data_IF_978308304667
#
_entry.id   IF_978308304667
#
_cell.length_a   1.000
_cell.length_b   1.000
_cell.length_c   1.000
_cell.angle_alpha   90.00
_cell.angle_beta   90.00
_cell.angle_gamma   90.00
#
_symmetry.space_group_name_H-M   'P 1'
#
loop_
_entity.id
_entity.type
_entity.pdbx_description
1 polymer ?
#
# COMPACT_ATOMS: atom_id res chain seq x y z
N UNK A 1 -11.76 -15.18 -12.19
CA UNK A 1 -10.64 -14.54 -13.33
C UNK A 1 -10.76 -12.99 -13.47
N UNK A 2 -9.26 -12.90 -13.76
CA UNK A 2 -9.37 -11.29 -14.48
C UNK A 2 -9.60 -10.86 -15.86
N UNK A 3 -9.91 -10.45 -16.20
CA UNK A 3 -10.45 -9.78 -18.01
C UNK A 3 -9.08 -9.12 -18.41
N UNK A 4 -8.83 -7.98 -18.04
CA UNK A 4 -7.77 -6.85 -18.28
C UNK A 4 -7.47 -6.19 -17.62
N UNK A 5 -6.11 -5.69 -17.53
CA UNK A 5 -5.30 -4.60 -16.85
C UNK A 5 -6.17 -3.39 -17.44
N UNK A 6 -6.67 -1.93 -17.02
CA UNK A 6 -6.57 -1.05 -17.94
C UNK A 6 -5.91 0.33 -17.06
N UNK A 7 -5.62 1.30 -17.30
CA UNK A 7 -5.03 2.35 -16.86
C UNK A 7 -3.59 2.25 -17.10
N UNK A 8 -3.43 2.32 -18.17
CA UNK A 8 -2.15 1.78 -18.49
C UNK A 8 -0.97 3.01 -18.67
N UNK A 9 -1.38 4.28 -18.71
CA UNK A 9 -0.54 5.87 -18.99
C UNK A 9 0.61 6.19 -18.32
N UNK A 10 0.43 5.21 -16.74
CA UNK A 10 2.30 5.55 -15.68
C UNK A 10 2.60 4.57 -15.92
N UNK A 11 2.83 3.29 -17.05
CA UNK A 11 3.86 2.39 -16.70
C UNK A 11 4.73 2.71 -17.61
N UNK A 12 6.00 2.47 -16.84
CA UNK A 12 7.24 2.75 -17.05
C UNK A 12 8.23 1.79 -16.32
N UNK A 13 9.51 1.59 -16.48
CA UNK A 13 10.38 1.53 -15.76
C UNK A 13 10.24 1.57 -14.33
N UNK A 14 10.48 0.93 -13.31
CA UNK A 14 10.58 0.98 -11.84
C UNK A 14 10.44 -0.28 -11.12
N UNK A 15 10.75 -0.13 -9.61
CA UNK A 15 10.63 -1.36 -9.16
C UNK A 15 9.35 -2.10 -8.76
N UNK A 16 9.43 -3.19 -8.59
CA UNK A 16 8.11 -3.76 -8.75
C UNK A 16 7.40 -3.74 -7.04
N UNK A 17 8.35 -2.68 -6.21
CA UNK A 17 8.09 -2.51 -4.93
C UNK A 17 6.71 -1.58 -5.03
N UNK A 18 6.68 -0.22 -6.35
CA UNK A 18 5.82 0.39 -6.45
C UNK A 18 4.44 0.11 -6.39
N UNK A 19 4.95 -0.91 -7.32
CA UNK A 19 3.10 -1.40 -7.72
C UNK A 19 2.76 -3.01 -6.77
N UNK A 20 3.48 -3.42 -6.11
CA UNK A 20 2.98 -4.26 -4.86
C UNK A 20 2.23 -3.06 -3.73
N UNK A 21 3.38 -2.45 -3.50
CA UNK A 21 3.27 -1.58 -2.51
C UNK A 21 1.96 -0.54 -1.97
N UNK A 22 1.65 0.02 -3.40
CA UNK A 22 0.75 1.05 -3.74
C UNK A 22 -0.78 0.29 -3.89
N UNK A 23 -0.80 -1.46 -4.57
CA UNK A 23 -2.09 -2.12 -4.56
C UNK A 23 -1.93 -2.35 -3.34
N UNK A 24 -1.21 -3.05 -2.23
CA UNK A 24 -1.81 -3.10 -0.80
C UNK A 24 -1.66 -2.02 0.17
N UNK A 25 -1.55 -0.84 -0.09
CA UNK A 25 -1.72 0.03 0.60
C UNK A 25 -3.27 0.56 0.17
N UNK A 26 -3.77 0.10 -1.17
CA UNK A 26 -5.36 0.23 -1.65
C UNK A 26 -5.87 -0.82 -0.83
N UNK A 27 -5.92 -1.67 -1.43
CA UNK A 27 -6.35 -2.96 -1.26
C UNK A 27 -6.67 -3.74 0.17
N UNK A 28 -5.55 -3.04 0.77
CA UNK A 28 -5.58 -3.44 2.52
C UNK A 28 -6.64 -2.59 3.66
N UNK A 29 -6.47 -1.28 2.85
CA UNK A 29 -7.81 -0.32 3.45
C UNK A 29 -9.06 -0.70 3.19
N UNK A 30 -9.82 -1.21 3.90
CA UNK A 30 -11.72 -1.52 4.10
C UNK A 30 -12.55 -0.12 4.08
N UNK A 31 -11.83 0.96 4.62
CA UNK A 31 -12.77 1.77 4.43
C UNK A 31 -12.15 2.84 3.09
N UNK A 32 -11.44 2.65 2.64
CA UNK A 32 -10.88 3.53 1.40
C UNK A 32 -10.90 4.48 1.50
N UNK A 33 -10.31 5.06 0.45
CA UNK A 33 -9.41 6.42 0.42
C UNK A 33 -10.52 7.95 0.53
N UNK A 34 -11.83 7.62 0.63
CA UNK A 34 -12.80 8.56 0.73
C UNK A 34 -13.93 8.30 1.49
N UNK A 35 -13.31 7.95 2.90
CA UNK A 35 -14.10 8.07 4.17
C UNK A 35 -14.28 9.10 5.44
N UNK A 36 -15.55 9.87 5.66
CA UNK A 36 -15.62 10.54 6.96
C UNK A 36 -14.98 9.87 8.03
N UNK A 37 -14.46 8.88 8.22
CA UNK A 37 -14.80 7.94 9.46
C UNK A 37 -12.58 7.89 9.78
N UNK A 38 -12.22 8.97 9.29
CA UNK A 38 -10.62 8.36 8.73
C UNK A 38 -9.75 8.15 10.41
N UNK A 39 -10.41 8.15 11.60
CA UNK A 39 -9.62 7.70 12.96
C UNK A 39 -9.48 6.08 12.48
N UNK A 40 -10.68 5.75 12.14
CA UNK A 40 -11.31 4.07 12.11
C UNK A 40 -10.38 3.50 10.79
N UNK A 41 -9.60 3.98 9.88
CA UNK A 41 -8.59 3.44 8.97
C UNK A 41 -7.65 2.52 9.57
N UNK A 42 -7.63 1.53 9.09
CA UNK A 42 -6.62 0.77 9.63
C UNK A 42 -6.33 -0.41 8.20
N UNK A 43 -4.90 -0.22 8.18
CA UNK A 43 -4.31 -1.66 7.20
C UNK A 43 -4.96 -3.18 7.81
N UNK A 44 -5.56 -3.75 6.61
CA UNK A 44 -6.13 -5.59 7.43
C UNK A 44 -4.95 -6.10 6.74
N UNK A 45 -4.00 -6.73 7.63
CA UNK A 45 -3.22 -8.11 7.68
C UNK A 45 -4.01 -8.72 6.68
N UNK A 46 -4.92 -9.65 6.83
CA UNK A 46 -5.18 -10.90 6.11
C UNK A 46 -5.89 -10.50 4.73
N UNK A 47 -6.00 -9.31 4.24
CA UNK A 47 -6.36 -8.92 3.00
C UNK A 47 -4.37 -9.22 2.36
N UNK A 48 -3.48 -8.25 2.83
CA UNK A 48 -2.56 -8.09 2.71
C UNK A 48 -1.95 -9.97 2.22
N UNK A 49 -2.35 -10.81 3.74
CA UNK A 49 -1.64 -12.28 2.80
C UNK A 49 -2.49 -12.86 2.00
N UNK A 50 -3.44 -12.41 1.82
CA UNK A 50 -3.83 -13.02 0.98
C UNK A 50 -3.93 -12.61 -0.69
N UNK A 51 -3.95 -11.47 -0.87
CA UNK A 51 -3.08 -10.67 -1.62
C UNK A 51 -1.58 -11.14 -2.34
N UNK A 52 -0.65 -11.22 -1.01
CA UNK A 52 0.16 -12.05 -1.31
C UNK A 52 0.45 -12.83 -1.49
N UNK A 53 0.28 -13.76 -1.24
CA UNK A 53 -0.02 -15.13 -1.73
C UNK A 53 -0.74 -15.18 -3.17
N UNK A 54 -1.28 -15.15 -3.35
CA UNK A 54 -2.23 -14.92 -4.90
C UNK A 54 -0.99 -14.43 -5.97
N UNK A 55 -0.54 -13.36 -5.53
CA UNK A 55 0.77 -12.92 -6.30
C UNK A 55 2.11 -13.63 -6.13
N UNK A 56 2.75 -13.89 -5.37
CA UNK A 56 3.62 -14.68 -5.16
C UNK A 56 3.55 -16.13 -5.48
N UNK A 57 2.64 -16.56 -5.37
CA UNK A 57 2.41 -18.14 -6.35
C UNK A 57 2.73 -17.67 -7.68
N UNK A 58 3.16 -16.95 -7.92
CA UNK A 58 2.72 -16.75 -9.86
C UNK A 58 4.18 -15.74 -9.95
N UNK A 59 4.68 -14.59 -8.93
CA UNK A 59 5.96 -13.94 -9.05
C UNK A 59 7.31 -14.35 -9.03
N UNK A 60 7.23 -15.39 -7.77
CA UNK A 60 8.54 -15.78 -7.60
C UNK A 60 9.49 -16.55 -8.24
N UNK A 61 9.39 -16.75 -9.34
CA UNK A 61 10.76 -17.31 -10.43
C UNK A 61 11.32 -15.80 -10.83
N UNK A 62 10.94 -14.46 -10.55
CA UNK A 62 11.50 -13.50 -11.39
C UNK A 62 11.90 -12.57 -10.14
N UNK A 63 11.68 -12.65 -8.69
CA UNK A 63 11.70 -12.06 -7.73
C UNK A 63 12.96 -12.33 -6.88
N UNK A 64 13.76 -11.06 -6.48
CA UNK A 64 14.77 -11.58 -5.98
C UNK A 64 14.83 -11.01 -4.42
N UNK A 65 16.05 -11.41 -3.23
CA UNK A 65 15.97 -11.68 -2.03
C UNK A 65 15.48 -10.36 -1.68
N UNK A 66 15.87 -9.23 -1.96
CA UNK A 66 15.88 -7.85 -2.33
C UNK A 66 14.47 -7.01 -2.20
N UNK A 67 13.67 -8.10 -3.34
CA UNK A 67 12.34 -7.80 -3.18
C UNK A 67 11.34 -7.98 -2.13
N UNK A 68 11.81 -8.96 -1.57
CA UNK A 68 10.87 -9.29 -0.38
C UNK A 68 11.37 -8.34 0.85
N UNK A 69 12.36 -8.76 0.73
CA UNK A 69 13.11 -6.96 2.19
C UNK A 69 12.79 -6.30 2.27
N UNK A 70 12.31 -5.23 1.30
CA UNK A 70 12.12 -4.25 1.28
C UNK A 70 10.17 -3.97 1.01
N UNK A 71 9.66 -4.99 0.72
CA UNK A 71 8.41 -4.70 0.78
C UNK A 71 7.55 -4.71 1.75
N UNK A 72 7.73 -4.94 2.89
CA UNK A 72 7.02 -3.64 3.92
C UNK A 72 7.65 -2.38 3.98
N UNK A 73 8.60 -2.03 3.87
CA UNK A 73 9.32 -0.47 3.84
C UNK A 73 8.67 -0.19 2.63
N UNK A 74 7.96 -0.36 1.44
CA UNK A 74 7.19 0.24 0.20
C UNK A 74 5.89 0.26 0.36
N UNK A 75 5.49 -0.75 1.06
CA UNK A 75 3.67 -0.77 1.36
C UNK A 75 3.90 0.94 2.12
N UNK A 76 4.90 0.66 3.50
CA UNK A 76 4.61 1.96 4.35
C UNK A 76 4.77 3.50 3.83
N UNK A 77 6.11 3.36 3.12
CA UNK A 77 6.46 4.59 2.56
C UNK A 77 5.93 5.02 0.96
N UNK A 78 5.00 4.13 0.77
CA UNK A 78 3.40 4.88 -0.63
C UNK A 78 2.75 5.50 0.08
N UNK A 79 2.00 4.81 1.36
CA UNK A 79 1.27 4.92 1.96
C UNK A 79 1.19 6.85 2.67
N UNK A 80 2.52 6.62 3.11
CA UNK A 80 2.62 8.00 3.60
C UNK A 80 3.50 9.23 2.36
N UNK A 81 4.12 8.84 1.64
CA UNK A 81 4.11 9.95 0.56
C UNK A 81 3.07 10.23 -0.45
N UNK A 82 2.17 9.05 -0.40
CA UNK A 82 0.51 9.79 -1.07
C UNK A 82 -0.27 10.71 0.14
N UNK A 83 0.05 10.31 1.30
CA UNK A 83 -0.60 11.20 2.11
C UNK A 83 -0.34 12.76 2.35
N UNK A 84 1.46 12.70 1.72
CA UNK A 84 2.26 14.10 1.55
C UNK A 84 1.76 15.03 0.67
N UNK A 85 1.48 14.28 -0.54
CA UNK A 85 1.01 14.57 -2.13
C UNK A 85 -0.21 15.34 -1.49
N UNK A 86 -1.35 14.53 -1.26
CA UNK A 86 -2.63 14.99 -0.37
C UNK A 86 -2.37 16.11 0.01
N UNK A 87 -1.60 16.38 1.33
CA UNK A 87 -1.80 17.42 2.46
C UNK A 87 -0.76 18.41 1.64
N UNK A 88 0.38 18.22 0.69
CA UNK A 88 0.79 19.55 -0.03
C UNK A 88 -0.38 20.46 -1.26
N UNK A 89 -0.96 19.07 -1.82
CA UNK A 89 -2.21 19.66 -2.51
C UNK A 89 -3.15 20.48 -2.12
N UNK A 90 -3.56 20.05 -1.09
CA UNK A 90 -4.67 20.93 -0.05
C UNK A 90 -3.84 21.85 -0.04
N UNK A 91 -2.73 22.28 0.82
CA UNK A 91 -2.18 23.63 0.80
C UNK A 91 -1.74 24.40 -0.47
N UNK A 92 -1.59 23.96 -1.48
CA UNK A 92 -1.45 24.76 -2.54
C UNK A 92 -3.45 24.87 -3.36
N UNK A 93 -3.92 24.64 -2.67
CA UNK A 93 -5.64 24.93 -3.04
C UNK A 93 -6.11 24.10 -3.80
N UNK A 94 -5.81 22.73 -3.54
CA UNK A 94 -6.59 21.12 -4.67
C UNK A 94 -6.07 21.27 -6.03
N UNK A 95 -4.84 21.99 -6.69
CA UNK A 95 -4.77 21.90 -8.16
C UNK A 95 -4.97 20.80 -9.05
N UNK A 96 -3.60 19.46 -7.63
CA UNK A 96 -3.59 18.13 -8.96
C UNK A 96 -4.47 17.54 -8.60
N UNK A 97 -4.88 17.05 -7.41
CA UNK A 97 -5.89 16.11 -7.32
C UNK A 97 -6.96 16.47 -7.46
N UNK A 98 -8.11 15.86 -7.99
CA UNK A 98 -9.61 16.25 -7.93
C UNK A 98 -10.17 16.58 -6.79
N UNK A 99 -10.13 17.73 -6.03
CA UNK A 99 -11.08 17.77 -4.82
C UNK A 99 -12.80 17.69 -5.30
N UNK A 100 -13.90 17.73 -4.45
CA UNK A 100 -14.79 18.02 -4.78
C UNK A 100 -15.69 18.82 -3.31
N UNK A 101 -14.81 19.23 -2.43
CA UNK A 101 -14.67 20.53 -1.66
C UNK A 101 -13.41 20.52 -1.11
N UNK A 102 -13.26 21.91 -0.40
CA UNK A 102 -12.16 22.49 -0.20
C UNK A 102 -11.36 21.68 0.67
N UNK A 103 -11.77 20.88 1.81
CA UNK A 103 -10.89 20.37 2.91
C UNK A 103 -10.79 18.51 1.76
N UNK A 104 -11.00 18.16 0.60
CA UNK A 104 -11.16 17.06 0.23
C UNK A 104 -9.79 16.45 0.35
N UNK A 105 -8.82 16.75 -0.17
CA UNK A 105 -7.72 16.24 -0.16
C UNK A 105 -7.00 16.06 1.59
N UNK A 106 -7.42 17.07 2.14
CA UNK A 106 -7.29 17.21 3.71
C UNK A 106 -7.79 15.91 4.14
N UNK A 107 -8.95 15.32 3.98
CA UNK A 107 -8.99 14.13 4.20
C UNK A 107 -8.72 13.33 4.20
N UNK A 108 -8.11 13.37 2.74
CA UNK A 108 -7.47 11.96 2.04
C UNK A 108 -5.79 11.98 2.68
N UNK A 109 -5.39 12.81 3.12
CA UNK A 109 -3.70 12.71 3.89
C UNK A 109 -3.99 12.35 5.00
N UNK A 110 -5.32 12.86 5.82
CA UNK A 110 -5.29 12.19 7.16
C UNK A 110 -5.60 10.87 7.04
N UNK A 111 -6.64 10.35 5.92
CA UNK A 111 -6.63 9.04 5.77
C UNK A 111 -5.34 7.74 5.78
N UNK A 112 -4.49 8.64 4.83
CA UNK A 112 -3.08 8.06 4.32
C UNK A 112 -2.33 7.78 5.53
N UNK A 113 -2.07 9.17 6.06
CA UNK A 113 -1.69 9.39 7.51
C UNK A 113 -1.61 7.59 8.60
N UNK A 114 -3.32 7.97 9.05
CA UNK A 114 -4.00 6.87 10.14
C UNK A 114 -3.36 5.23 8.89
N UNK A 115 -3.37 5.80 7.64
CA UNK A 115 -2.96 4.02 7.41
C UNK A 115 -1.62 3.50 7.35
N UNK A 116 -0.59 4.88 7.33
CA UNK A 116 0.55 4.73 7.58
C UNK A 116 0.69 4.36 9.29
N UNK A 117 0.02 5.13 10.06
CA UNK A 117 0.91 4.72 11.55
C UNK A 117 0.01 3.31 11.83
N UNK A 118 -1.02 2.52 10.80
CA UNK A 118 -1.65 1.67 11.14
C UNK A 118 -0.44 0.10 10.18
N UNK A 119 -0.10 0.65 9.26
CA UNK A 119 1.08 -0.08 8.99
C UNK A 119 2.36 -0.47 9.72
N UNK A 120 2.75 1.19 10.74
CA UNK A 120 3.79 0.97 11.43
C UNK A 120 3.80 0.41 12.59
N UNK A 121 2.43 0.11 13.35
CA UNK A 121 1.93 -0.79 14.61
C UNK A 121 2.51 -2.26 13.91
N UNK A 122 1.99 -2.64 12.93
CA UNK A 122 1.84 -3.68 12.66
C UNK A 122 3.13 -4.26 11.74
N UNK A 123 4.08 -3.63 12.05
CA UNK A 123 5.42 -4.08 11.06
C UNK A 123 5.72 -5.96 11.27
N UNK A 124 5.52 -5.74 12.69
CA UNK A 124 5.99 -7.20 12.90
C UNK A 124 5.28 -8.43 12.09
N UNK A 125 3.89 -8.34 11.93
CA UNK A 125 2.94 -8.75 11.42
C UNK A 125 3.06 -8.81 10.35
N UNK A 126 3.37 -7.45 9.58
CA UNK A 126 3.24 -8.01 8.06
C UNK A 126 4.68 -8.47 7.41
N UNK A 127 5.95 -8.34 8.09
CA UNK A 127 7.23 -8.37 7.52
C UNK A 127 6.79 -10.32 7.64
N UNK A 128 6.39 -10.92 9.02
CA UNK A 128 6.30 -12.18 9.23
C UNK A 128 5.37 -12.96 7.94
N UNK A 129 4.07 -12.50 7.26
CA UNK A 129 3.58 -12.40 6.92
C UNK A 129 3.88 -12.85 5.75
N UNK A 130 5.01 -11.68 4.69
CA UNK A 130 6.03 -11.46 3.70
C UNK A 130 7.14 -12.90 3.84
N UNK A 131 7.75 -12.81 4.90
CA UNK A 131 8.61 -14.28 5.30
C UNK A 131 7.61 -15.39 4.85
N UNK A 132 6.76 -15.61 5.63
CA UNK A 132 5.71 -16.69 5.15
C UNK A 132 5.04 -17.21 3.98
N UNK A 133 4.92 -16.21 3.41
CA UNK A 133 3.95 -16.06 1.79
C UNK A 133 5.41 -16.28 0.71
N UNK A 134 6.88 -15.78 1.22
CA UNK A 134 7.92 -15.97 0.45
C UNK A 134 8.57 -17.56 0.31
N UNK A 135 8.25 -18.59 1.19
CA UNK A 135 8.46 -19.66 1.39
C UNK A 135 9.96 -20.37 2.46
N UNK A 136 10.31 -18.57 2.48
CA UNK A 136 11.31 -18.92 3.08
C UNK A 136 11.16 -18.85 4.94
N UNK A 137 10.90 -20.15 5.49
CA UNK A 137 11.24 -20.90 6.70
C UNK A 137 12.17 -20.23 7.41
N UNK A 138 12.54 -19.35 8.23
CA UNK A 138 13.62 -19.30 9.54
C UNK A 138 13.59 -20.94 10.32
N UNK A 139 14.82 -21.55 9.84
CA UNK A 139 14.60 -22.76 11.16
C UNK A 139 14.99 -22.03 12.20
N UNK A 140 14.28 -21.61 13.45
CA UNK A 140 14.52 -21.10 14.49
C UNK A 140 15.52 -22.14 15.13
N UNK A 141 16.71 -22.08 14.82
CA UNK A 141 17.55 -22.91 16.45
C UNK A 141 17.41 -22.81 17.20
#
# INVERSE_FOLDING_TARGET
QAISIVDLDTVKPGLVHYDIGDCLRSGCNLLGEDTEQWEMVRFDPELCQAILQGYLSLAKDFLTDNDYDYLYDAIRLIAFELGLRYFTDYLEGNVYFKANHQEHNLARALIQFKLTESIESQETTIRLIIQDTSGKRICRE
#
